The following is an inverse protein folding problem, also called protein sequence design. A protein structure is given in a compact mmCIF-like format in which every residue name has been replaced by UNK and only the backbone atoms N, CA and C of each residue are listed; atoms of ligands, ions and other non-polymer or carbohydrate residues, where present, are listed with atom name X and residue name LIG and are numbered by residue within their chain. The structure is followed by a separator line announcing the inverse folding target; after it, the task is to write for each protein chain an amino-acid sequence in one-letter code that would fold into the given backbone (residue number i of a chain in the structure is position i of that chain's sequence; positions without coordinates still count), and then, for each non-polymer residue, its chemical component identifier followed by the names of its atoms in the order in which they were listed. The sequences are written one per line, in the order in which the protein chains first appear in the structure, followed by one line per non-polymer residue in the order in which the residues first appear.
data_IF_722465108815
#
_entry.id   IF_722465108815
#
_cell.length_a   1.000
_cell.length_b   1.000
_cell.length_c   1.000
_cell.angle_alpha   90.00
_cell.angle_beta   90.00
_cell.angle_gamma   90.00
#
_symmetry.space_group_name_H-M   'P 1'
#
loop_
_entity.id
_entity.type
_entity.pdbx_description
1 polymer ?
#
# COMPACT_ATOMS: atom_id res chain seq x y z
N UNK A 1 -25.36 6.21 -11.64
CA UNK A 1 -24.18 5.69 -12.56
C UNK A 1 -23.57 4.97 -11.45
N UNK A 2 -22.94 3.96 -11.73
CA UNK A 2 -22.33 2.63 -11.26
C UNK A 2 -21.08 2.55 -11.81
N UNK A 3 -19.93 2.73 -11.00
CA UNK A 3 -18.78 3.00 -11.47
C UNK A 3 -18.39 1.36 -12.06
N UNK A 4 -17.89 1.83 -12.89
CA UNK A 4 -17.44 0.31 -13.97
C UNK A 4 -16.33 -0.53 -13.32
N UNK A 5 -15.42 -0.44 -12.30
CA UNK A 5 -14.39 -1.04 -11.70
C UNK A 5 -14.46 -1.95 -10.76
N UNK A 6 -15.78 -2.45 -9.70
CA UNK A 6 -15.93 -3.70 -9.20
C UNK A 6 -16.58 -4.83 -9.81
N UNK A 7 -15.79 -5.64 -10.45
CA UNK A 7 -16.36 -7.00 -10.56
C UNK A 7 -16.35 -7.75 -9.34
N UNK A 8 -17.82 -7.91 -9.41
CA UNK A 8 -18.63 -8.95 -7.99
C UNK A 8 -17.22 -10.21 -7.52
N UNK A 9 -16.89 -10.10 -6.50
CA UNK A 9 -16.00 -11.21 -6.33
C UNK A 9 -14.72 -10.74 -5.61
N UNK A 10 -14.63 -9.84 -5.15
CA UNK A 10 -13.05 -9.20 -4.70
C UNK A 10 -12.74 -9.70 -3.02
N UNK A 11 -11.94 -10.15 -3.06
CA UNK A 11 -11.12 -10.76 -2.15
C UNK A 11 -9.52 -9.43 -2.12
N UNK A 12 -9.81 -8.84 -1.09
CA UNK A 12 -9.28 -7.30 -0.73
C UNK A 12 -8.90 -6.16 -2.19
N UNK A 13 -9.36 -5.11 -1.95
CA UNK A 13 -8.32 -4.42 -2.51
C UNK A 13 -7.29 -3.84 -2.52
N UNK A 14 -6.28 -3.45 -3.37
CA UNK A 14 -4.56 -3.32 -2.80
C UNK A 14 -4.75 -2.11 -3.81
N UNK A 15 -3.93 -0.72 -3.18
CA UNK A 15 -3.62 -0.17 -4.20
C UNK A 15 -2.24 0.76 -3.52
N UNK A 16 -1.21 0.97 -4.16
CA UNK A 16 0.09 1.41 -4.25
C UNK A 16 0.29 2.86 -4.62
N UNK A 17 0.19 3.64 -3.82
CA UNK A 17 0.47 5.14 -4.16
C UNK A 17 1.65 5.22 -4.00
N UNK A 18 2.34 6.28 -5.61
CA UNK A 18 3.87 6.02 -5.25
C UNK A 18 3.92 7.30 -6.09
N UNK A 19 5.41 8.25 -6.01
CA UNK A 19 5.75 9.21 -6.54
C UNK A 19 6.65 8.96 -7.92
N UNK A 20 6.32 9.85 -8.61
CA UNK A 20 7.14 9.82 -10.51
C UNK A 20 8.63 8.77 -9.90
N UNK A 21 8.78 8.63 -10.45
CA UNK A 21 10.58 7.95 -10.65
C UNK A 21 11.01 7.18 -8.83
N UNK A 22 9.55 6.86 -8.20
CA UNK A 22 9.93 6.58 -6.83
C UNK A 22 11.16 4.92 -6.57
N UNK A 23 12.06 4.90 -6.96
CA UNK A 23 13.07 3.89 -6.79
C UNK A 23 12.49 2.49 -6.08
N UNK A 24 11.82 2.88 -5.20
CA UNK A 24 11.29 1.96 -4.16
C UNK A 24 10.01 1.03 -4.65
N UNK A 25 9.14 1.84 -5.19
CA UNK A 25 7.92 1.18 -5.96
C UNK A 25 7.95 -0.19 -6.21
N UNK A 26 8.56 0.08 -7.24
CA UNK A 26 9.34 -1.95 -7.91
C UNK A 26 9.34 -2.78 -6.77
N UNK A 27 10.22 -2.48 -5.89
CA UNK A 27 10.75 -3.56 -4.39
C UNK A 27 9.11 -3.93 -3.70
N UNK A 28 8.43 -2.60 -3.56
CA UNK A 28 7.34 -2.74 -2.81
C UNK A 28 6.15 -3.71 -4.03
N UNK A 29 6.08 -3.80 -5.03
CA UNK A 29 5.46 -4.61 -6.00
C UNK A 29 6.01 -5.79 -5.48
N UNK A 30 7.17 -6.18 -6.21
CA UNK A 30 7.75 -7.31 -6.17
C UNK A 30 7.55 -8.20 -4.66
N UNK A 31 7.56 -7.77 -3.71
CA UNK A 31 7.15 -7.82 -2.22
C UNK A 31 5.61 -8.35 -2.26
N UNK A 32 4.80 -7.70 -2.67
CA UNK A 32 3.40 -7.70 -2.92
C UNK A 32 3.27 -8.86 -3.60
N UNK A 33 3.68 -9.37 -4.37
CA UNK A 33 3.58 -10.48 -5.22
C UNK A 33 3.86 -12.06 -4.32
N UNK A 34 4.90 -11.93 -3.79
CA UNK A 34 5.54 -13.08 -3.14
C UNK A 34 4.12 -13.22 -2.02
N UNK A 35 3.91 -12.33 -1.25
CA UNK A 35 2.60 -12.62 -0.10
C UNK A 35 1.01 -12.78 -0.35
N UNK A 36 1.18 -12.39 -1.56
CA UNK A 36 -0.19 -12.10 -2.04
C UNK A 36 -0.28 -14.07 -2.66
N UNK A 37 -1.59 -14.13 -2.40
CA UNK A 37 -2.51 -15.68 -2.78
C UNK A 37 -2.59 -15.30 -4.32
N UNK A 38 -2.45 -16.69 -5.27
CA UNK A 38 -2.88 -16.55 -6.67
C UNK A 38 -4.07 -15.67 -7.17
N UNK A 39 -5.14 -16.24 -5.92
CA UNK A 39 -6.77 -15.40 -6.07
C UNK A 39 -6.46 -14.18 -4.85
N UNK A 40 -5.57 -13.52 -5.05
CA UNK A 40 -6.11 -11.94 -4.69
C UNK A 40 -6.43 -11.03 -5.45
N UNK A 41 -6.90 -10.09 -5.63
CA UNK A 41 -7.41 -8.84 -6.66
C UNK A 41 -6.30 -8.30 -6.47
N UNK A 42 -6.18 -7.86 -8.09
CA UNK A 42 -5.55 -7.01 -8.88
C UNK A 42 -4.24 -6.07 -7.97
N UNK A 43 -3.91 -5.65 -7.72
CA UNK A 43 -2.61 -4.44 -6.90
C UNK A 43 -2.68 -3.42 -8.13
N UNK A 44 -3.40 -2.07 -7.67
CA UNK A 44 -3.41 -0.92 -8.80
C UNK A 44 -1.96 -0.13 -8.16
N UNK A 45 -1.48 0.39 -9.25
CA UNK A 45 -0.56 1.02 -8.61
C UNK A 45 -1.26 2.95 -9.61
N UNK A 46 -1.22 3.92 -8.42
CA UNK A 46 -1.52 5.38 -8.48
C UNK A 46 -0.39 6.13 -8.27
N UNK A 47 0.47 7.15 -9.67
CA UNK A 47 1.11 7.68 -9.29
C UNK A 47 0.72 9.23 -8.95
N UNK A 48 1.75 9.64 -7.67
CA UNK A 48 0.71 10.68 -6.80
C UNK A 48 1.90 12.37 -6.97
N UNK A 49 2.09 12.97 -7.86
CA UNK A 49 2.96 13.84 -8.13
C UNK A 49 2.40 14.70 -7.26
N UNK A 50 1.45 15.24 -6.86
CA UNK A 50 1.17 16.60 -6.06
C UNK A 50 1.04 16.47 -4.25
N UNK A 51 1.15 17.20 -4.05
CA UNK A 51 0.76 17.15 -2.44
C UNK A 51 -0.97 17.19 -2.06
N UNK A 52 -1.68 18.04 -2.89
CA UNK A 52 -3.16 17.44 -2.95
C UNK A 52 -3.58 16.34 -3.11
N UNK A 53 -3.03 15.41 -4.47
CA UNK A 53 -3.83 14.48 -4.35
C UNK A 53 -3.25 13.33 -3.32
N UNK A 54 -1.78 13.69 -2.41
CA UNK A 54 -1.27 12.72 -1.34
C UNK A 54 -2.00 13.16 -0.26
N UNK A 55 -2.84 14.53 0.06
CA UNK A 55 -3.73 14.94 0.99
C UNK A 55 -5.19 14.00 1.03
N UNK A 56 -5.52 14.23 -1.01
CA UNK A 56 -7.34 13.48 -1.25
C UNK A 56 -6.66 11.82 -0.36
N UNK A 57 -5.41 11.32 -0.88
CA UNK A 57 -5.33 9.73 -0.94
C UNK A 57 -4.78 9.38 0.40
N UNK A 58 -4.56 10.22 1.47
CA UNK A 58 -4.30 10.31 2.92
C UNK A 58 -2.32 9.28 1.96
N UNK A 59 -1.74 10.09 1.75
CA UNK A 59 -0.35 9.30 1.23
C UNK A 59 0.54 9.94 1.80
N UNK A 60 1.23 9.60 3.01
CA UNK A 60 2.45 9.70 3.74
C UNK A 60 3.64 9.92 3.96
N UNK A 61 3.96 9.42 2.48
CA UNK A 61 5.03 9.08 1.51
C UNK A 61 5.51 7.74 0.73
N UNK A 62 6.08 7.93 -0.11
CA UNK A 62 6.34 7.06 -0.99
C UNK A 62 7.27 5.98 -1.22
N UNK A 63 6.77 4.50 -1.18
CA UNK A 63 5.72 4.12 -2.06
C UNK A 63 4.40 3.97 -0.58
N UNK A 64 3.22 3.89 -0.64
CA UNK A 64 2.02 3.79 0.72
C UNK A 64 1.22 2.59 -0.19
N UNK A 65 1.16 1.31 1.10
CA UNK A 65 -0.09 0.46 0.47
C UNK A 65 -1.14 0.51 0.97
N UNK A 66 -2.36 1.26 0.23
CA UNK A 66 -3.92 0.87 0.52
C UNK A 66 -4.55 -0.36 0.78
N UNK A 67 -4.56 -1.05 2.01
CA UNK A 67 -5.64 -2.03 1.72
C UNK A 67 -7.22 -1.59 1.95
N UNK A 68 -8.10 -2.51 1.33
CA UNK A 68 -9.51 -1.79 1.26
C UNK A 68 -9.07 0.11 1.36
N UNK A 69 -8.87 0.84 0.32
CA UNK A 69 -8.41 2.12 1.03
C UNK A 69 -7.88 2.63 2.25
N UNK A 70 -7.58 1.34 3.35
CA UNK A 70 -6.42 2.16 4.48
C UNK A 70 -5.15 1.65 4.58
N UNK A 71 -4.20 3.20 4.86
CA UNK A 71 -3.10 2.56 5.04
C UNK A 71 -2.64 1.57 6.20
N UNK A 72 -2.34 0.45 6.48
CA UNK A 72 -1.92 -0.42 7.94
C UNK A 72 -0.33 0.00 8.24
N UNK A 73 0.36 0.78 7.74
CA UNK A 73 1.43 1.41 8.25
C UNK A 73 1.35 2.95 8.95
N UNK A 74 -0.16 3.22 8.64
CA UNK A 74 -0.36 4.83 8.91
C UNK A 74 0.46 4.99 10.40
N UNK A 75 0.90 5.97 10.84
CA UNK A 75 1.29 6.39 12.03
C UNK A 75 0.27 7.91 12.16
N UNK A 76 -0.40 7.69 13.38
CA UNK A 76 -1.41 8.41 13.28
C UNK A 76 -1.03 10.17 13.59
N UNK A 77 0.06 10.77 13.59
CA UNK A 77 0.55 11.53 13.56
C UNK A 77 0.93 12.40 12.10
N UNK A 78 1.65 11.27 11.04
CA UNK A 78 2.43 11.51 10.11
C UNK A 78 1.56 12.74 9.62
N UNK A 79 2.53 13.92 8.95
CA UNK A 79 1.74 14.85 7.98
C UNK A 79 2.01 13.96 6.77
N UNK A 80 0.85 14.08 6.17
CA UNK A 80 0.63 13.74 4.41
C UNK A 80 1.72 14.77 3.47
N UNK A 81 2.75 13.63 2.83
CA UNK A 81 3.55 14.23 2.24
C UNK A 81 4.01 13.18 0.68
N UNK A 82 4.37 13.59 0.00
CA UNK A 82 5.33 13.25 -1.46
C UNK A 82 6.64 12.79 -0.76
N UNK A 83 6.82 12.55 0.11
CA UNK A 83 8.29 12.67 -0.10
C UNK A 83 8.76 11.04 0.59
N UNK A 84 9.89 10.44 0.42
CA UNK A 84 10.07 8.74 0.25
C UNK A 84 10.02 8.55 1.95
N UNK A 85 9.24 7.33 1.76
CA UNK A 85 8.78 6.87 3.13
C UNK A 85 9.82 5.94 3.82
N UNK A 86 10.39 5.91 4.56
CA UNK A 86 11.17 4.86 5.59
C UNK A 86 10.63 4.29 6.11
N UNK A 87 10.59 2.69 5.80
CA UNK A 87 9.71 1.60 6.49
C UNK A 87 11.12 0.89 7.76
N UNK A 88 11.03 0.51 8.87
CA UNK A 88 11.90 -0.41 9.88
C UNK A 88 11.08 -1.55 9.96
N UNK A 89 12.30 -2.62 9.47
CA UNK A 89 11.88 -3.74 9.53
C UNK A 89 11.70 -4.12 10.89
N UNK A 90 11.68 -5.67 11.32
CA UNK A 90 11.98 -6.34 12.66
C UNK A 90 13.14 -5.99 13.16
N UNK A 91 14.51 -6.17 12.40
CA UNK A 91 15.52 -6.29 12.88
C UNK A 91 15.36 -5.03 13.10
N UNK A 92 15.16 -3.35 12.88
CA UNK A 92 15.31 -2.35 12.42
C UNK A 92 16.03 -1.57 11.79
N UNK A 93 16.29 -2.20 10.59
CA UNK A 93 17.03 -1.76 9.19
C UNK A 93 15.99 -0.86 8.93
N UNK A 94 16.25 0.23 8.42
CA UNK A 94 15.98 1.15 7.40
C UNK A 94 15.46 0.80 5.96
N UNK A 95 14.31 0.83 5.23
CA UNK A 95 14.26 0.56 3.81
C UNK A 95 13.00 1.16 3.31
N UNK A 96 13.18 2.01 1.92
CA UNK A 96 12.27 2.36 1.36
C UNK A 96 10.98 1.56 0.59
N UNK A 97 11.00 0.05 1.26
CA UNK A 97 9.44 -0.24 1.33
C UNK A 97 9.44 -1.37 2.36
N UNK A 98 7.83 -1.52 2.99
CA UNK A 98 7.74 -2.92 3.81
C UNK A 98 8.77 -4.33 3.81
N UNK A 99 9.33 -4.76 4.80
CA UNK A 99 9.33 -6.12 4.27
C UNK A 99 7.86 -7.29 4.16
N UNK A 100 8.62 -8.43 3.58
CA UNK A 100 7.55 -9.37 3.12
C UNK A 100 6.80 -9.93 4.08
N UNK A 101 7.13 -9.66 5.60
CA UNK A 101 6.70 -9.91 6.92
C UNK A 101 5.54 -9.14 7.18
N UNK A 102 6.07 -7.70 6.87
CA UNK A 102 4.94 -6.88 7.32
C UNK A 102 3.89 -6.71 6.61
N UNK A 103 4.52 -7.06 5.22
CA UNK A 103 3.00 -6.74 3.68
C UNK A 103 2.32 -8.21 4.41
N UNK A 104 2.48 -9.18 4.93
CA UNK A 104 1.92 -10.12 5.11
C UNK A 104 1.04 -10.48 6.38
N UNK A 105 1.23 -9.55 7.48
CA UNK A 105 1.03 -8.99 8.29
C UNK A 105 -0.11 -8.17 7.77
N UNK A 106 0.20 -7.10 7.76
CA UNK A 106 -0.79 -5.80 7.34
C UNK A 106 -1.86 -6.66 6.80
N UNK A 107 -1.74 -7.55 5.61
CA UNK A 107 -2.77 -8.13 4.63
C UNK A 107 -3.66 -8.98 5.73
N UNK A 108 -2.99 -10.39 6.37
CA UNK A 108 -3.90 -10.82 7.23
C UNK A 108 -4.77 -10.20 8.52
N UNK A 109 -4.22 -8.45 8.71
CA UNK A 109 -5.32 -8.07 9.50
C UNK A 109 -5.81 -7.15 9.00
N UNK A 110 -6.01 -7.03 7.94
CA UNK A 110 -7.35 -6.50 6.69
C UNK A 110 -7.89 -7.69 6.27
N UNK A 111 -7.68 -8.92 6.43
CA UNK A 111 -8.42 -9.66 5.78
C UNK A 111 -10.12 -10.21 6.85
N UNK A 112 -10.90 -9.49 6.31
CA UNK A 112 -12.46 -9.57 7.54
C UNK A 112 -12.43 -10.70 8.12
N UNK A 113 -12.17 -10.80 9.08
CA UNK A 113 -12.19 -11.89 10.21
C UNK A 113 -13.39 -12.81 9.70
N UNK A 114 -13.13 -14.00 9.32
CA UNK A 114 -13.81 -14.97 8.75
C UNK A 114 -14.58 -15.65 9.81
N UNK A 115 -15.73 -15.15 10.81
CA UNK A 115 -16.42 -15.97 11.83
C UNK A 115 -17.57 -16.23 10.57
#
# INVERSE_FOLDING_TARGET
MRSPWFTEGKTMELVVLAVPDCPNAPAMLQRLEQVLPESAASVDVRVISSEEEAARYGMHGSPTLLVNGTDPFAVPEATVSVSCRIYRDADGRAAGAPSVEQLAAALQQARPAGG
#
